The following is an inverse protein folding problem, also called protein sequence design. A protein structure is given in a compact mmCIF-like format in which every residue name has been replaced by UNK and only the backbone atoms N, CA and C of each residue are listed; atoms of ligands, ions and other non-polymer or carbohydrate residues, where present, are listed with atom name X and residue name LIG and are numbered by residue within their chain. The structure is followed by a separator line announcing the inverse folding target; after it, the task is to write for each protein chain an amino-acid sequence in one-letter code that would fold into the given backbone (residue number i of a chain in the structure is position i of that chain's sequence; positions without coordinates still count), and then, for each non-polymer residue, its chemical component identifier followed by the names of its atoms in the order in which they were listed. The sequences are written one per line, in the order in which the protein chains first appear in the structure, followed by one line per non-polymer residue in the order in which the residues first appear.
data_IF_505224766481
#
_entry.id   IF_505224766481
#
_cell.length_a   1.000
_cell.length_b   1.000
_cell.length_c   1.000
_cell.angle_alpha   90.00
_cell.angle_beta   90.00
_cell.angle_gamma   90.00
#
_symmetry.space_group_name_H-M   'P 1'
#
loop_
_entity.id
_entity.type
_entity.pdbx_description
1 polymer ?
#
# COMPACT_ATOMS: atom_id res chain seq x y z
N UNK A 1 7.16 8.78 19.85
CA UNK A 1 6.54 8.29 18.61
C UNK A 1 5.44 6.98 18.32
N UNK A 2 3.97 7.38 18.62
CA UNK A 2 3.59 6.17 18.63
C UNK A 2 3.82 4.92 17.70
N UNK A 3 3.80 3.80 18.19
CA UNK A 3 4.09 2.71 17.45
C UNK A 3 3.17 2.15 17.22
N UNK A 4 2.78 1.44 15.50
CA UNK A 4 1.59 1.22 15.38
C UNK A 4 1.98 -0.06 14.12
N UNK A 5 1.23 -0.97 14.13
CA UNK A 5 1.12 -2.30 13.91
C UNK A 5 -0.11 -2.00 13.02
N UNK A 6 0.39 -2.37 11.14
CA UNK A 6 -0.77 -2.20 10.35
C UNK A 6 -0.57 -3.84 9.67
N UNK A 7 -1.29 -4.67 9.80
CA UNK A 7 -1.53 -5.32 8.86
C UNK A 7 -2.75 -5.44 7.53
N UNK A 8 -2.38 -6.28 6.21
CA UNK A 8 -3.32 -5.44 5.15
C UNK A 8 -3.42 -6.77 4.22
N UNK A 9 -4.58 -7.15 3.51
CA UNK A 9 -4.64 -7.98 2.88
C UNK A 9 -5.44 -7.46 1.49
N UNK A 10 -5.65 -8.32 0.41
CA UNK A 10 -5.92 -7.23 -0.59
C UNK A 10 -6.40 -8.61 -1.56
N UNK A 11 -7.76 -8.26 -2.37
CA UNK A 11 -7.49 -10.17 -3.38
C UNK A 11 -8.44 -9.19 -4.56
N UNK A 12 -8.91 -9.81 -5.43
CA UNK A 12 -9.13 -9.93 -7.04
C UNK A 12 -10.28 -11.16 -7.65
N UNK A 13 -11.15 -10.94 -7.87
CA UNK A 13 -11.61 -11.65 -8.59
C UNK A 13 -11.33 -12.00 -10.01
N UNK A 14 -10.48 -12.46 -10.77
CA UNK A 14 -10.30 -12.40 -11.72
C UNK A 14 -8.98 -11.25 -11.88
N UNK A 15 -8.46 -10.50 -12.88
CA UNK A 15 -7.37 -9.74 -12.98
C UNK A 15 -6.80 -9.17 -14.29
N UNK A 16 -7.92 -8.21 -14.40
CA UNK A 16 -9.19 -7.41 -13.70
C UNK A 16 -10.11 -8.15 -13.38
N UNK A 17 -10.65 -7.34 -11.96
CA UNK A 17 -12.07 -7.72 -11.88
C UNK A 17 -12.81 -7.43 -10.49
N UNK A 18 -13.82 -7.85 -10.25
CA UNK A 18 -13.91 -7.25 -8.60
C UNK A 18 -13.23 -7.49 -7.52
N UNK A 19 -12.76 -6.51 -6.76
CA UNK A 19 -11.57 -7.05 -5.42
C UNK A 19 -12.28 -6.26 -4.11
N UNK A 20 -11.38 -6.30 -3.29
CA UNK A 20 -11.39 -6.19 -2.16
C UNK A 20 -10.38 -5.96 -1.27
N UNK A 21 -10.28 -5.31 -0.15
CA UNK A 21 -9.21 -4.88 0.28
C UNK A 21 -9.70 -4.85 1.60
N UNK A 22 -8.73 -5.38 3.20
CA UNK A 22 -8.57 -4.73 4.42
C UNK A 22 -7.36 -4.85 5.21
N UNK A 23 -7.94 -3.84 5.83
CA UNK A 23 -6.58 -3.30 6.83
C UNK A 23 -6.83 -3.44 8.98
N UNK A 24 -6.07 -4.13 9.38
CA UNK A 24 -6.52 -3.91 11.14
C UNK A 24 -4.93 -3.34 11.55
N UNK A 25 -5.44 -2.21 12.13
CA UNK A 25 -4.58 -1.30 12.41
C UNK A 25 -4.60 -1.82 14.39
N UNK A 26 -3.77 -1.65 14.80
CA UNK A 26 -2.89 -2.09 16.12
C UNK A 26 -1.99 -0.82 17.00
N UNK A 27 -2.64 -0.08 18.07
CA UNK A 27 -1.81 0.66 19.18
C UNK A 27 -2.12 0.26 20.47
N UNK A 28 -1.04 0.22 21.25
CA UNK A 28 -1.43 0.31 22.61
C UNK A 28 -2.73 -0.17 22.80
N UNK A 29 -3.00 -1.87 22.67
CA UNK A 29 -4.07 -2.69 22.86
C UNK A 29 -5.72 -2.60 22.22
N UNK A 30 -5.50 -1.26 21.12
CA UNK A 30 -6.65 -1.11 20.70
C UNK A 30 -6.74 -1.35 18.93
N UNK A 31 -7.67 -1.95 18.38
CA UNK A 31 -7.65 -2.22 17.33
C UNK A 31 -8.69 -1.80 16.34
N UNK A 32 -8.25 -1.28 15.02
CA UNK A 32 -9.28 -0.63 13.86
C UNK A 32 -9.17 -1.23 12.95
N UNK A 33 -10.41 -1.74 12.48
CA UNK A 33 -10.73 -2.54 11.18
C UNK A 33 -11.09 -1.69 10.04
N UNK A 34 -11.03 -2.08 9.18
CA UNK A 34 -11.12 -0.99 7.35
C UNK A 34 -11.41 -2.05 6.16
N UNK A 35 -12.27 -1.60 5.60
CA UNK A 35 -12.08 -2.29 4.06
C UNK A 35 -12.49 -1.80 3.20
N UNK A 36 -12.50 -1.80 1.71
CA UNK A 36 -13.34 -1.10 1.04
C UNK A 36 -13.07 -2.02 -0.45
N UNK A 37 -13.44 -1.97 -1.42
CA UNK A 37 -13.44 -2.73 -2.69
C UNK A 37 -13.73 -1.70 -3.85
N UNK A 38 -13.38 -2.10 -4.89
CA UNK A 38 -13.62 -1.53 -6.28
C UNK A 38 -14.50 -2.63 -7.26
N UNK A 39 -15.13 -2.61 -8.52
CA UNK A 39 -16.12 -3.41 -9.24
C UNK A 39 -15.12 -3.77 -10.20
N UNK A 40 -13.93 -3.24 -10.72
CA UNK A 40 -12.94 -3.12 -11.70
C UNK A 40 -11.20 -3.13 -11.60
N UNK A 41 -11.00 -4.13 -10.71
CA UNK A 41 -9.27 -3.90 -9.91
C UNK A 41 -7.99 -4.66 -10.30
N UNK A 42 -7.10 -4.78 -10.05
CA UNK A 42 -6.68 -5.60 -9.68
C UNK A 42 -5.66 -6.50 -8.09
N UNK A 43 -5.58 -7.45 -8.28
CA UNK A 43 -4.93 -7.79 -7.11
C UNK A 43 -3.56 -6.75 -6.28
N UNK A 44 -2.98 -5.94 -6.64
CA UNK A 44 -1.88 -5.57 -6.92
C UNK A 44 -2.20 -3.70 -6.25
N UNK A 45 -3.47 -3.43 -7.06
CA UNK A 45 -4.22 -2.43 -6.66
C UNK A 45 -5.00 -2.63 -5.14
N UNK A 46 -5.69 -3.53 -5.31
CA UNK A 46 -6.31 -3.86 -3.42
C UNK A 46 -5.38 -4.17 -2.66
N UNK A 47 -4.14 -4.18 -2.68
CA UNK A 47 -2.85 -4.87 -2.01
C UNK A 47 -2.38 -2.71 -1.71
N UNK A 48 -1.92 -2.24 -2.32
CA UNK A 48 -1.98 -0.74 -2.02
C UNK A 48 -3.05 -0.17 -1.52
N UNK A 49 -4.28 0.14 -2.15
CA UNK A 49 -5.17 0.46 -1.63
C UNK A 49 -5.49 0.32 0.17
N UNK A 50 -4.80 -1.07 0.80
CA UNK A 50 -5.56 -1.48 2.19
C UNK A 50 -4.08 -0.64 2.61
N UNK A 51 -2.69 -0.85 2.22
CA UNK A 51 -1.45 0.34 2.87
C UNK A 51 -2.01 1.40 2.63
N UNK A 52 -2.18 1.87 1.42
CA UNK A 52 -2.55 3.65 1.62
C UNK A 52 -3.49 4.27 2.92
N UNK A 53 -5.08 3.66 2.52
CA UNK A 53 -5.81 3.64 3.21
C UNK A 53 -5.44 3.46 5.12
N UNK A 54 -4.63 2.82 5.04
CA UNK A 54 -4.64 2.50 6.37
C UNK A 54 -3.66 3.57 7.52
N UNK A 55 -2.30 4.23 6.13
CA UNK A 55 -1.60 5.02 6.51
C UNK A 55 -2.31 6.21 6.63
N UNK A 56 -3.46 6.43 5.80
CA UNK A 56 -3.76 7.69 5.69
C UNK A 56 -4.75 7.53 7.01
N UNK A 57 -5.05 6.98 7.90
CA UNK A 57 -5.88 6.98 9.06
C UNK A 57 -4.91 7.68 10.38
N UNK A 58 -3.80 7.74 9.65
CA UNK A 58 -2.96 8.00 11.29
C UNK A 58 -2.46 9.60 11.27
N UNK A 59 -3.06 10.38 12.02
CA UNK A 59 -3.29 11.81 12.23
C UNK A 59 -1.91 12.32 12.41
N UNK A 60 -0.88 11.95 13.47
CA UNK A 60 0.78 12.44 13.74
C UNK A 60 1.18 11.19 12.78
N UNK A 61 2.75 11.91 12.60
CA UNK A 61 3.63 10.86 12.19
C UNK A 61 4.05 9.54 13.39
N UNK A 62 3.75 8.25 12.90
CA UNK A 62 3.72 7.31 13.36
C UNK A 62 5.31 6.18 13.67
N UNK A 63 5.80 5.66 14.22
CA UNK A 63 6.35 4.51 13.86
C UNK A 63 5.81 2.87 13.39
N UNK A 64 5.72 3.09 12.13
CA UNK A 64 4.51 2.00 11.79
C UNK A 64 5.83 0.73 11.16
N UNK A 65 4.91 -0.83 11.94
CA UNK A 65 5.77 -1.56 11.12
C UNK A 65 4.16 -2.47 10.31
N UNK A 66 4.74 -2.57 9.09
CA UNK A 66 3.80 -3.29 8.10
C UNK A 66 3.94 -4.87 8.05
N UNK A 67 2.21 -5.65 8.28
CA UNK A 67 2.23 -6.57 7.64
C UNK A 67 1.69 -7.18 6.32
N UNK A 68 1.92 -7.66 5.43
CA UNK A 68 1.64 -7.67 4.49
C UNK A 68 1.74 -8.91 3.59
N UNK A 69 1.14 -10.00 3.03
CA UNK A 69 1.72 -11.16 2.40
C UNK A 69 2.14 -10.32 0.81
N UNK A 70 1.92 -9.33 0.35
CA UNK A 70 2.07 -8.96 -1.22
C UNK A 70 3.47 -8.66 -1.30
N UNK A 71 4.18 -9.69 -1.75
CA UNK A 71 6.08 -9.47 -2.08
C UNK A 71 6.13 -8.32 -3.39
N UNK A 72 5.31 -7.57 -3.84
CA UNK A 72 5.05 -6.56 -4.31
C UNK A 72 5.18 -5.38 -3.88
N UNK A 73 4.20 -5.59 -2.96
CA UNK A 73 4.03 -4.39 -2.16
C UNK A 73 5.78 -4.16 -0.88
N UNK A 74 5.93 -5.27 -0.33
CA UNK A 74 7.12 -5.16 0.76
C UNK A 74 8.05 -5.06 -0.23
N UNK A 75 8.19 -5.96 -1.55
CA UNK A 75 9.65 -5.44 -2.02
C UNK A 75 9.77 -4.12 -2.57
N UNK A 76 8.92 -3.67 -2.90
CA UNK A 76 8.94 -1.83 -3.46
C UNK A 76 9.10 -1.22 -2.85
N UNK A 77 8.84 -1.61 -1.28
CA UNK A 77 9.09 -0.52 -0.13
C UNK A 77 10.87 -0.84 0.48
N UNK A 78 10.73 -2.45 0.45
CA UNK A 78 12.38 -2.86 1.14
C UNK A 78 13.04 -2.88 -0.02
N UNK A 79 13.36 -2.43 -1.01
CA UNK A 79 14.64 -2.39 -2.54
C UNK A 79 14.63 -1.34 -3.27
N UNK A 80 13.36 -0.34 -2.23
CA UNK A 80 13.55 0.69 -3.01
C UNK A 80 13.09 0.93 -4.82
N UNK A 81 12.34 -0.16 -5.36
CA UNK A 81 11.73 0.10 -6.32
C UNK A 81 11.18 1.16 -6.72
N UNK A 82 9.98 1.26 -5.66
CA UNK A 82 8.62 2.60 -5.80
C UNK A 82 9.75 3.84 -6.13
N UNK A 83 10.48 4.21 -4.86
CA UNK A 83 10.96 5.25 -5.53
C UNK A 83 12.03 5.37 -6.21
N UNK A 84 12.78 4.36 -6.96
CA UNK A 84 13.29 4.55 -8.46
C UNK A 84 12.55 4.83 -9.21
N UNK A 85 11.34 4.07 -9.51
CA UNK A 85 10.66 4.25 -10.85
C UNK A 85 10.06 6.15 -10.33
N UNK A 86 9.44 6.17 -9.46
CA UNK A 86 9.31 7.62 -9.37
C UNK A 86 10.45 8.89 -9.54
N UNK A 87 11.88 8.59 -9.22
CA UNK A 87 12.73 9.25 -9.93
C UNK A 87 12.96 9.09 -11.13
N UNK A 88 12.84 7.74 -11.80
CA UNK A 88 12.84 7.77 -13.60
C UNK A 88 11.35 7.95 -13.53
N UNK A 89 10.94 9.11 -13.80
CA UNK A 89 9.08 9.39 -14.01
C UNK A 89 8.16 8.36 -13.98
N UNK A 90 7.95 7.31 -13.25
CA UNK A 90 7.48 6.22 -13.11
C UNK A 90 8.15 4.93 -14.31
N UNK A 91 9.06 5.12 -14.67
CA UNK A 91 9.49 4.46 -15.91
C UNK A 91 10.02 2.57 -15.04
N UNK A 92 9.52 1.87 -15.26
CA UNK A 92 10.53 0.55 -14.84
C UNK A 92 11.71 0.35 -15.14
N UNK A 93 11.66 0.72 -16.58
CA UNK A 93 12.65 0.66 -17.46
C UNK A 93 12.69 0.78 -18.63
N UNK A 94 13.87 1.13 -19.58
CA UNK A 94 13.71 1.95 -20.63
C UNK A 94 12.08 1.74 -21.29
N UNK A 95 11.39 1.13 -22.01
CA UNK A 95 10.47 0.77 -22.70
C UNK A 95 9.05 0.45 -21.90
N UNK A 96 9.07 -0.03 -20.79
CA UNK A 96 7.91 -0.13 -20.21
C UNK A 96 7.57 1.12 -18.48
N UNK A 97 6.47 1.43 -18.24
CA UNK A 97 6.00 2.18 -17.49
C UNK A 97 5.68 1.05 -16.07
N UNK A 98 6.25 2.10 -14.95
CA UNK A 98 5.07 1.02 -13.60
C UNK A 98 4.11 1.38 -13.81
N UNK A 99 3.38 0.25 -13.68
CA UNK A 99 1.88 0.49 -12.85
C UNK A 99 1.67 0.47 -11.78
N UNK A 100 0.52 1.52 -11.83
CA UNK A 100 -0.23 2.37 -10.94
C UNK A 100 0.64 3.40 -10.05
N UNK A 101 1.07 3.94 -10.86
CA UNK A 101 1.83 5.34 -10.37
C UNK A 101 1.17 6.03 -9.68
N UNK A 102 -0.14 6.35 -9.59
CA UNK A 102 -0.57 7.24 -8.89
C UNK A 102 -1.20 6.28 -7.52
N UNK A 103 -1.15 5.23 -6.99
CA UNK A 103 -1.10 4.73 -6.11
C UNK A 103 0.09 4.83 -5.63
N UNK A 104 0.89 4.33 -5.98
CA UNK A 104 2.45 4.36 -5.70
C UNK A 104 2.84 5.91 -5.06
N UNK A 105 2.56 6.75 -5.60
CA UNK A 105 2.94 8.30 -5.37
C UNK A 105 2.24 8.35 -4.05
N UNK A 106 1.38 8.38 -3.59
CA UNK A 106 0.41 8.60 -2.54
C UNK A 106 1.04 7.55 -1.77
N UNK A 107 1.00 6.57 -1.98
CA UNK A 107 2.03 5.59 -1.12
C UNK A 107 3.05 6.27 -0.46
N UNK A 108 3.62 6.73 -1.53
CA UNK A 108 5.39 7.03 -1.01
C UNK A 108 5.08 8.62 -0.11
N UNK A 109 4.27 9.26 -0.48
CA UNK A 109 4.35 10.19 0.14
C UNK A 109 3.59 10.30 1.88
N UNK A 110 2.99 9.01 1.85
CA UNK A 110 2.43 8.26 3.35
C UNK A 110 3.54 7.65 4.05
N UNK A 111 4.02 6.91 3.61
CA UNK A 111 5.29 6.56 3.63
C UNK A 111 6.45 7.36 4.04
N UNK A 112 6.78 8.95 3.72
CA UNK A 112 7.33 9.49 4.10
C UNK A 112 7.38 9.94 4.97
N UNK A 113 6.03 10.26 5.57
CA UNK A 113 5.67 11.18 6.90
C UNK A 113 5.55 9.96 8.22
N UNK A 114 5.49 8.51 7.85
CA UNK A 114 5.44 7.50 9.18
C UNK A 114 7.04 7.13 9.05
#
# INVERSE_FOLDING_TARGET
MKQVEIFTDGACSGNPGPGGWGAVLRYNGHEKEISGGEANTTNNRMELSAVINALALLKEPCKVTLYSDSQYVCNALKLGWAKKWKANNWMRNKKEKALNPELWDRLLTLYDTH
#
